data_IF_179880587750
#
_entry.id   IF_179880587750
#
_cell.length_a   1.000
_cell.length_b   1.000
_cell.length_c   1.000
_cell.angle_alpha   90.00
_cell.angle_beta   90.00
_cell.angle_gamma   90.00
#
_symmetry.space_group_name_H-M   'P 1'
#
loop_
_entity.id
_entity.type
_entity.pdbx_description
1 polymer ?
#
# COMPACT_ATOMS: atom_id res chain seq x y z
N UNK A 1 -5.50 4.35 -0.79
CA UNK A 1 -4.01 3.90 -1.21
C UNK A 1 -3.59 2.33 -0.71
N UNK A 2 -2.97 1.56 -1.49
CA UNK A 2 -2.13 0.31 -0.42
C UNK A 2 -0.68 0.41 -0.37
N UNK A 3 -0.14 -0.01 0.62
CA UNK A 3 0.94 0.13 0.85
C UNK A 3 1.88 -1.08 1.13
N UNK A 4 2.56 -1.31 0.09
CA UNK A 4 2.96 -2.39 -0.60
C UNK A 4 4.70 -2.51 0.55
N UNK A 5 5.41 -3.75 0.47
CA UNK A 5 6.39 -4.06 1.25
C UNK A 5 7.52 -4.18 -0.03
N UNK A 6 8.78 -3.56 -0.18
CA UNK A 6 9.99 -3.88 -1.10
C UNK A 6 10.40 -5.07 -1.55
N UNK A 7 9.98 -5.69 -0.08
CA UNK A 7 10.51 -7.27 -0.34
C UNK A 7 9.27 -7.83 -0.80
N UNK A 8 8.15 -7.58 -1.30
CA UNK A 8 7.39 -8.54 -2.02
C UNK A 8 7.65 -9.02 -2.97
N UNK A 9 8.07 -10.62 -3.07
CA UNK A 9 7.86 -11.32 -4.58
C UNK A 9 6.65 -12.23 -4.77
N UNK A 10 6.69 -12.37 -6.33
CA UNK A 10 5.42 -13.01 -6.29
C UNK A 10 6.06 -14.04 -7.38
N UNK A 11 5.74 -15.24 -6.98
CA UNK A 11 5.91 -16.79 -6.71
C UNK A 11 4.49 -17.23 -7.56
N UNK A 12 4.69 -17.92 -8.79
CA UNK A 12 4.32 -18.62 -9.42
C UNK A 12 4.32 -20.45 -9.16
N UNK A 13 3.32 -21.03 -8.41
CA UNK A 13 3.32 -22.36 -8.61
C UNK A 13 3.32 -23.18 -9.97
N UNK A 14 4.61 -24.02 -10.40
CA UNK A 14 4.94 -23.99 -11.44
C UNK A 14 4.21 -25.63 -12.09
N UNK A 15 3.45 -26.54 -10.86
CA UNK A 15 3.17 -27.75 -10.74
C UNK A 15 1.79 -27.56 -11.08
N UNK A 16 0.61 -26.39 -9.78
CA UNK A 16 -0.40 -25.86 -10.16
C UNK A 16 -0.93 -24.80 -11.38
N UNK A 17 -0.16 -24.08 -11.81
CA UNK A 17 -0.01 -23.37 -12.39
C UNK A 17 -0.70 -21.34 -11.76
N UNK A 18 -1.05 -21.87 -10.84
CA UNK A 18 -1.27 -20.71 -9.25
C UNK A 18 0.37 -19.80 -9.22
N UNK A 19 -0.83 -18.81 -8.67
CA UNK A 19 0.45 -17.42 -7.95
C UNK A 19 0.28 -16.78 -7.07
N UNK A 20 1.24 -16.57 -5.94
CA UNK A 20 0.75 -16.18 -4.56
C UNK A 20 2.15 -15.49 -4.56
N UNK A 21 1.88 -14.50 -3.67
CA UNK A 21 2.93 -13.12 -3.08
C UNK A 21 3.47 -13.92 -1.74
N UNK A 22 5.18 -14.52 -1.75
CA UNK A 22 5.67 -14.91 -0.47
C UNK A 22 5.78 -14.21 0.23
N UNK A 23 5.94 -15.03 1.57
CA UNK A 23 5.81 -14.53 2.89
C UNK A 23 5.02 -13.38 3.18
N UNK A 24 3.92 -12.94 2.42
CA UNK A 24 2.82 -12.26 2.46
C UNK A 24 1.51 -12.77 3.41
N UNK A 25 1.67 -12.08 4.78
CA UNK A 25 0.16 -12.14 5.72
C UNK A 25 -0.67 -11.43 5.41
N UNK A 26 -0.64 -10.03 4.90
CA UNK A 26 -1.93 -9.05 5.60
C UNK A 26 -1.30 -7.72 3.91
N UNK A 27 -2.45 -7.88 3.41
CA UNK A 27 -2.65 -6.06 2.42
C UNK A 27 -2.88 -4.83 3.49
N UNK A 28 -1.75 -4.50 3.27
CA UNK A 28 -1.89 -2.57 3.84
C UNK A 28 -2.47 -1.73 3.17
N UNK A 29 -3.73 -1.00 3.48
CA UNK A 29 -4.34 0.20 3.24
C UNK A 29 -3.99 1.43 4.02
N UNK A 30 -4.17 2.40 3.25
CA UNK A 30 -4.17 3.72 4.50
C UNK A 30 -5.02 4.28 4.09
N UNK A 31 -5.86 4.55 5.30
CA UNK A 31 -6.89 6.04 4.93
C UNK A 31 -6.31 7.11 5.69
N UNK A 32 -6.60 8.28 5.09
CA UNK A 32 -5.74 10.01 5.50
C UNK A 32 -6.89 10.54 5.45
N UNK A 33 -7.34 10.58 6.49
CA UNK A 33 -8.29 11.89 6.41
C UNK A 33 -7.01 13.17 6.47
N UNK A 34 -6.96 14.66 6.12
CA UNK A 34 -6.66 15.00 6.56
C UNK A 34 -6.99 16.74 6.73
N UNK A 35 -6.33 17.35 7.88
CA UNK A 35 -6.93 18.99 7.60
C UNK A 35 -5.48 19.52 7.41
N UNK A 36 -5.89 21.02 6.74
CA UNK A 36 -4.60 21.73 5.92
C UNK A 36 -4.39 23.23 6.01
N UNK A 37 -3.83 23.97 5.88
CA UNK A 37 -3.84 25.32 5.40
C UNK A 37 -3.08 25.38 3.90
N UNK A 38 -3.04 26.41 3.15
CA UNK A 38 -2.68 26.77 1.65
C UNK A 38 -2.63 27.91 2.09
N UNK A 39 -1.19 28.46 1.77
CA UNK A 39 -0.92 29.85 1.84
C UNK A 39 -0.28 30.18 0.73
N UNK A 40 -0.87 31.45 0.06
CA UNK A 40 -0.21 32.30 -1.35
C UNK A 40 1.23 32.76 -0.77
N UNK A 41 2.15 32.21 -1.14
CA UNK A 41 3.63 32.50 -0.78
C UNK A 41 3.70 33.92 -1.97
N UNK A 42 3.61 33.77 -3.29
CA UNK A 42 3.66 34.65 -4.13
C UNK A 42 2.69 34.80 -4.98
N UNK A 43 1.79 36.41 -5.30
CA UNK A 43 0.50 36.38 -5.90
C UNK A 43 1.33 37.11 -7.70
N UNK A 44 0.47 36.34 -8.35
CA UNK A 44 0.54 36.52 -9.51
C UNK A 44 0.71 38.23 -10.14
N UNK A 45 1.64 38.24 -10.80
CA UNK A 45 1.98 39.70 -11.18
C UNK A 45 0.96 39.70 -12.84
N UNK A 46 0.42 41.46 -12.69
CA UNK A 46 -0.34 41.82 -14.14
C UNK A 46 -0.24 41.04 -15.23
N UNK A 47 0.68 40.94 -15.86
CA UNK A 47 0.73 40.41 -17.10
C UNK A 47 1.74 39.22 -17.55
N UNK A 48 2.21 38.56 -16.56
CA UNK A 48 2.40 36.88 -16.60
C UNK A 48 3.23 36.65 -15.67
N UNK A 49 2.62 36.12 -14.35
CA UNK A 49 3.10 35.55 -13.32
C UNK A 49 2.74 34.55 -13.38
N UNK A 50 3.82 33.56 -12.64
CA UNK A 50 3.78 32.29 -11.42
C UNK A 50 3.09 32.49 -10.34
N UNK A 51 1.93 31.87 -9.86
CA UNK A 51 1.26 32.01 -8.94
C UNK A 51 2.06 30.58 -7.83
N UNK A 52 2.75 31.40 -6.42
CA UNK A 52 3.22 29.98 -5.75
C UNK A 52 2.58 29.73 -4.58
N UNK A 53 2.14 28.59 -3.86
CA UNK A 53 1.29 28.47 -2.71
C UNK A 53 2.29 27.43 -2.35
N UNK A 54 1.80 27.50 -0.70
CA UNK A 54 2.79 26.24 0.05
C UNK A 54 1.21 25.99 0.75
N UNK A 55 1.23 24.63 0.99
CA UNK A 55 0.43 23.58 1.75
C UNK A 55 1.31 22.95 2.74
N UNK A 56 0.55 23.16 3.59
CA UNK A 56 0.53 22.21 5.13
C UNK A 56 -0.47 21.37 6.00
N UNK A 57 -0.28 20.11 6.07
CA UNK A 57 -1.96 19.37 6.54
C UNK A 57 -1.60 18.57 7.60
N UNK A 58 -2.17 18.16 8.07
CA UNK A 58 -1.86 16.56 9.50
C UNK A 58 -2.96 16.57 9.29
N UNK A 59 -3.26 15.31 9.94
CA UNK A 59 -4.20 14.12 10.57
C UNK A 59 -3.88 12.76 10.73
N UNK A 60 -4.74 12.13 11.77
CA UNK A 60 -4.77 10.58 11.60
C UNK A 60 -4.87 9.85 10.69
N UNK A 61 -3.97 9.10 10.90
CA UNK A 61 -4.18 7.91 9.41
C UNK A 61 -4.47 6.79 10.26
N UNK A 62 -5.32 6.04 9.48
CA UNK A 62 -5.70 4.65 10.20
C UNK A 62 -5.08 3.60 9.02
N UNK A 63 -4.03 2.63 9.52
CA UNK A 63 -3.69 1.45 8.51
C UNK A 63 -4.76 0.50 8.55
N UNK A 64 -5.39 -0.73 7.78
CA UNK A 64 -6.05 -1.47 7.36
C UNK A 64 -5.44 -2.78 7.17
N UNK A 65 -5.38 -3.40 7.61
CA UNK A 65 -4.71 -4.58 7.37
C UNK A 65 -5.42 -5.88 7.00
N UNK A 66 -5.36 -6.04 5.85
CA UNK A 66 -6.89 -6.93 5.43
C UNK A 66 -6.04 -8.45 5.69
N UNK A 67 -6.30 -9.44 5.85
CA UNK A 67 -5.43 -11.05 5.61
C UNK A 67 -5.51 -11.38 4.15
N UNK A 68 -4.05 -11.39 3.98
CA UNK A 68 -4.04 -12.41 2.60
C UNK A 68 -4.06 -13.83 2.59
N UNK A 69 -5.33 -14.42 1.89
CA UNK A 69 -5.53 -15.98 1.59
C UNK A 69 -5.07 -16.47 1.01
N UNK A 70 -4.68 -17.81 0.85
CA UNK A 70 -3.86 -18.86 0.12
C UNK A 70 -4.69 -20.01 -0.27
N UNK A 71 -4.80 -21.02 -0.91
CA UNK A 71 -5.61 -22.20 -1.05
C UNK A 71 -3.93 -22.88 -1.08
N UNK A 72 -4.69 -23.48 0.39
CA UNK A 72 -3.10 -24.65 0.63
C UNK A 72 -4.16 -26.02 0.66
N UNK A 73 -2.55 -27.08 -0.01
CA UNK A 73 -2.77 -28.23 -0.19
C UNK A 73 -2.11 -29.02 1.20
N UNK A 74 -2.99 -29.61 1.99
CA UNK A 74 -2.49 -30.69 3.41
C UNK A 74 -1.57 -31.84 2.74
N UNK A 75 -3.01 -32.42 1.98
CA UNK A 75 -2.09 -33.48 0.84
C UNK A 75 -0.73 -33.40 0.89
N UNK A 76 -0.68 -32.37 -0.70
CA UNK A 76 0.25 -32.18 -1.40
C UNK A 76 1.35 -32.50 -0.54
N UNK A 77 1.52 -31.12 0.78
CA UNK A 77 2.31 -30.80 1.71
C UNK A 77 2.76 -32.31 2.44
N UNK A 78 2.86 -32.94 2.24
CA UNK A 78 3.10 -34.54 2.67
C UNK A 78 3.47 -35.03 1.95
N UNK A 79 3.02 -35.73 0.98
CA UNK A 79 2.96 -36.39 -0.32
C UNK A 79 4.08 -35.47 -1.93
N UNK A 80 4.23 -34.13 -1.62
CA UNK A 80 4.51 -33.12 -3.06
C UNK A 80 3.65 -34.18 -3.73
N UNK A 81 2.36 -34.81 -4.21
CA UNK A 81 1.76 -35.00 -4.69
C UNK A 81 0.23 -34.25 -5.58
N UNK A 82 -0.07 -33.55 -6.13
CA UNK A 82 -1.31 -33.10 -6.50
C UNK A 82 -2.48 -33.84 -7.16
N UNK A 83 -3.17 -34.70 -6.07
CA UNK A 83 -4.31 -35.36 -6.64
C UNK A 83 -5.77 -34.77 -6.58
N UNK A 84 -6.93 -35.44 -7.47
CA UNK A 84 -8.28 -34.54 -7.40
C UNK A 84 -9.06 -34.74 -5.81
N UNK A 85 -8.38 -35.51 -4.93
CA UNK A 85 -8.72 -35.47 -3.49
C UNK A 85 -7.84 -35.40 -2.23
N UNK A 86 -7.39 -34.13 -2.62
CA UNK A 86 -6.41 -33.40 -1.66
C UNK A 86 -7.16 -32.30 -0.92
N UNK A 87 -7.11 -32.46 0.18
CA UNK A 87 -7.77 -31.71 1.29
C UNK A 87 -6.87 -29.99 1.27
N UNK A 88 -8.03 -29.21 -0.12
CA UNK A 88 -6.98 -27.98 -0.32
C UNK A 88 -8.50 -27.26 0.57
N UNK A 89 -7.90 -26.04 1.34
CA UNK A 89 -7.97 -25.19 2.27
C UNK A 89 -7.82 -23.67 2.29
N UNK A 90 -8.68 -22.71 1.98
CA UNK A 90 -8.20 -21.40 2.50
C UNK A 90 -8.13 -20.89 3.63
N UNK A 91 -7.41 -20.63 4.06
CA UNK A 91 -6.55 -19.68 4.91
C UNK A 91 -5.53 -18.81 4.97
N UNK A 92 -5.10 -17.91 5.96
CA UNK A 92 -4.53 -17.01 6.41
C UNK A 92 -3.23 -17.79 5.69
N UNK A 93 -2.55 -16.74 4.76
CA UNK A 93 -0.93 -17.14 4.59
C UNK A 93 0.24 -16.90 5.86
N UNK A 94 0.61 -17.98 6.69
CA UNK A 94 1.42 -17.66 7.73
C UNK A 94 3.10 -18.94 6.94
N UNK A 95 3.56 -18.05 6.77
CA UNK A 95 5.15 -18.74 6.69
C UNK A 95 5.69 -19.94 7.72
N UNK A 96 5.06 -19.55 8.86
CA UNK A 96 5.40 -20.91 9.67
C UNK A 96 4.57 -22.00 10.00
N UNK A 97 3.58 -22.02 9.25
CA UNK A 97 2.68 -23.50 9.45
C UNK A 97 2.84 -23.59 7.82
N UNK A 98 2.92 -22.96 6.85
CA UNK A 98 3.04 -23.40 5.28
C UNK A 98 4.34 -23.16 5.25
N UNK A 99 4.99 -24.18 5.60
CA UNK A 99 6.47 -24.40 5.52
C UNK A 99 6.77 -25.08 3.97
N UNK A 100 5.49 -25.94 3.23
CA UNK A 100 5.78 -26.35 2.50
C UNK A 100 5.36 -25.76 0.74
N UNK A 101 6.03 -24.60 0.48
CA UNK A 101 6.05 -23.62 -0.53
C UNK A 101 5.04 -24.17 -1.59
N UNK A 102 5.98 -25.63 -1.87
CA UNK A 102 4.90 -26.21 -3.11
C UNK A 102 4.14 -26.81 -3.23
N UNK A 103 2.82 -27.14 -1.80
CA UNK A 103 1.96 -27.27 -2.03
C UNK A 103 0.72 -25.97 -1.58
N UNK A 104 1.15 -24.73 -1.87
CA UNK A 104 0.27 -23.39 -2.07
C UNK A 104 -0.52 -23.47 -3.43
N UNK A 105 -1.39 -24.10 -3.67
CA UNK A 105 -1.95 -23.90 -5.22
C UNK A 105 -2.00 -23.00 -6.09
N UNK A 106 -2.72 -21.58 -5.11
CA UNK A 106 -3.06 -20.27 -5.58
C UNK A 106 -3.51 -19.10 -4.18
N UNK A 107 -3.38 -18.13 -4.95
CA UNK A 107 -4.16 -16.78 -3.91
C UNK A 107 -5.04 -17.12 -3.66
N UNK A 108 -6.12 -16.67 -2.63
CA UNK A 108 -7.87 -16.64 -2.66
C UNK A 108 -8.02 -15.71 -2.77
N UNK A 109 -9.89 -15.81 -3.23
CA UNK A 109 -9.98 -14.55 -3.58
C UNK A 109 -9.50 -13.10 -2.33
N UNK A 110 -9.68 -11.70 -3.11
CA UNK A 110 -9.79 -10.69 -2.34
C UNK A 110 -10.21 -10.60 -1.42
N UNK A 111 -11.33 -10.67 -0.77
CA UNK A 111 -12.51 -10.48 -0.06
C UNK A 111 -12.24 -11.57 1.17
N UNK A 112 -11.74 -13.11 1.10
CA UNK A 112 -11.61 -13.94 1.79
C UNK A 112 -10.61 -13.24 3.30
N UNK A 113 -11.47 -13.51 4.22
CA UNK A 113 -10.92 -12.85 5.53
C UNK A 113 -11.15 -11.40 5.88
N UNK A 114 -11.73 -11.04 4.87
CA UNK A 114 -12.55 -9.28 5.58
C UNK A 114 -12.67 -9.27 7.03
N UNK A 115 -13.52 -10.05 7.70
CA UNK A 115 -14.28 -9.95 8.83
C UNK A 115 -12.07 -10.33 9.78
N UNK A 116 -11.52 -10.59 9.74
CA UNK A 116 -10.56 -10.34 10.16
C UNK A 116 -9.66 -9.44 9.75
N UNK A 117 -9.71 -7.72 9.76
CA UNK A 117 -9.26 -7.17 9.46
C UNK A 117 -8.99 -6.34 10.51
N UNK A 118 -7.72 -6.06 10.61
CA UNK A 118 -6.94 -4.78 11.42
C UNK A 118 -7.06 -3.91 11.63
N UNK A 119 -7.08 -2.55 12.68
CA UNK A 119 -7.00 -1.67 12.30
C UNK A 119 -5.85 -1.25 13.12
N UNK A 120 -5.22 0.07 12.65
CA UNK A 120 -3.90 0.67 13.02
C UNK A 120 -3.88 2.23 13.16
N UNK A 121 -4.21 2.64 14.59
CA UNK A 121 -3.76 4.10 14.49
C UNK A 121 -2.66 4.77 14.02
N UNK A 122 -2.51 5.65 13.15
CA UNK A 122 -0.99 6.60 13.33
C UNK A 122 -1.66 8.11 12.69
N UNK A 123 -0.75 8.39 12.31
CA UNK A 123 -1.13 10.09 12.12
C UNK A 123 -0.25 10.14 10.70
N UNK A 124 0.13 11.14 10.00
CA UNK A 124 0.58 11.49 8.62
C UNK A 124 0.87 13.55 9.07
N UNK A 125 1.75 13.68 8.00
CA UNK A 125 2.08 15.23 8.17
C UNK A 125 2.18 15.36 6.36
N UNK A 126 1.72 16.13 5.64
CA UNK A 126 2.05 16.65 4.30
C UNK A 126 2.42 18.06 4.24
N UNK A 127 3.69 18.07 3.53
CA UNK A 127 3.77 19.50 3.00
C UNK A 127 3.97 19.62 1.49
N UNK A 128 3.42 20.62 0.44
CA UNK A 128 3.81 20.76 -0.38
C UNK A 128 4.03 22.02 -1.34
N UNK A 129 4.32 22.33 -2.21
CA UNK A 129 4.44 23.54 -2.85
C UNK A 129 4.02 23.27 -4.62
N UNK A 130 2.76 24.23 -4.59
CA UNK A 130 2.24 24.23 -5.92
C UNK A 130 2.67 25.63 -7.06
N UNK A 131 3.09 25.53 -7.86
CA UNK A 131 3.11 26.03 -8.85
C UNK A 131 2.31 26.58 -10.14
N UNK A 132 1.15 27.26 -10.31
CA UNK A 132 0.51 28.13 -10.99
C UNK A 132 0.47 28.47 -11.77
N UNK A 133 0.04 28.25 -13.32
CA UNK A 133 0.68 29.15 -14.51
C UNK A 133 -0.75 29.25 -15.40
N UNK A 134 -1.11 30.57 -15.15
CA UNK A 134 -2.32 30.53 -16.43
C UNK A 134 -1.83 31.80 -17.09
N UNK A 135 -1.66 31.71 -18.44
CA UNK A 135 -1.62 32.65 -19.48
C UNK A 135 -3.12 33.07 -19.41
N UNK A 136 -3.23 34.51 -20.06
CA UNK A 136 -4.59 35.40 -20.02
C UNK A 136 -5.51 34.13 -20.55
N UNK A 137 -6.79 33.92 -20.26
CA UNK A 137 -7.93 33.55 -20.94
C UNK A 137 -8.17 32.07 -20.88
N UNK A 138 -7.63 31.10 -21.39
CA UNK A 138 -7.94 29.90 -21.72
C UNK A 138 -7.16 28.37 -21.72
N UNK A 139 -6.48 28.37 -20.75
CA UNK A 139 -5.78 27.39 -20.22
C UNK A 139 -4.57 27.56 -18.76
N UNK A 140 -5.08 27.12 -17.74
CA UNK A 140 -4.47 26.95 -16.42
C UNK A 140 -3.81 25.54 -16.32
N UNK A 141 -2.65 25.70 -16.34
CA UNK A 141 -1.55 24.61 -16.27
C UNK A 141 -0.58 24.66 -14.45
N UNK A 142 -0.61 23.49 -14.13
CA UNK A 142 -0.21 23.69 -12.88
C UNK A 142 1.17 22.44 -11.99
N UNK A 143 1.57 22.36 -11.45
CA UNK A 143 2.53 21.39 -11.11
C UNK A 143 2.71 21.81 -9.09
N UNK A 144 2.14 20.69 -8.38
CA UNK A 144 2.59 20.59 -7.18
C UNK A 144 3.87 19.24 -7.17
N UNK A 145 4.54 19.89 -6.51
CA UNK A 145 5.39 18.81 -5.62
C UNK A 145 5.37 18.87 -3.85
N UNK A 146 5.26 17.78 -3.47
CA UNK A 146 4.91 17.38 -2.09
C UNK A 146 5.56 16.25 -1.09
N UNK A 147 6.13 16.48 0.18
CA UNK A 147 6.35 15.12 0.34
C UNK A 147 5.21 14.59 1.44
N UNK A 148 5.17 13.43 1.48
CA UNK A 148 4.24 12.84 2.82
C UNK A 148 5.20 12.24 4.05
N UNK A 149 4.62 12.11 4.87
CA UNK A 149 5.20 11.27 5.98
C UNK A 149 4.51 10.62 6.88
N UNK A 150 4.22 9.24 7.19
CA UNK A 150 3.29 8.82 8.04
C UNK A 150 4.11 7.88 9.23
N UNK A 151 3.42 7.94 9.94
CA UNK A 151 4.04 7.18 11.37
C UNK A 151 2.77 5.98 12.04
N UNK A 152 2.50 4.79 12.19
CA UNK A 152 1.48 4.21 12.73
C UNK A 152 2.27 3.96 14.23
N UNK A 153 1.42 3.49 15.07
CA UNK A 153 1.83 3.40 16.56
C UNK A 153 2.29 1.69 16.46
N UNK A 154 1.76 0.89 15.86
CA UNK A 154 2.04 -0.92 15.41
C UNK A 154 2.41 -0.69 14.25
N UNK A 155 3.50 -1.54 13.67
CA UNK A 155 4.21 -1.84 12.82
C UNK A 155 2.84 -2.80 11.82
N UNK A 156 2.96 -2.29 10.63
CA UNK A 156 1.96 -2.58 9.39
C UNK A 156 2.40 -4.03 9.25
N UNK A 157 2.13 -5.56 9.58
CA UNK A 157 2.52 -6.81 9.38
C UNK A 157 1.93 -7.11 8.21
N UNK A 158 2.80 -6.55 6.81
CA UNK A 158 2.67 -7.06 5.43
C UNK A 158 2.97 -8.00 5.35
N UNK A 159 4.23 -8.51 5.78
CA UNK A 159 5.11 -9.18 5.35
C UNK A 159 5.67 -10.25 6.37
N UNK A 160 5.24 -11.62 7.24
CA UNK A 160 5.65 -12.40 8.13
C UNK A 160 7.35 -12.95 7.61
N UNK A 161 7.76 -13.01 8.55
CA UNK A 161 9.37 -13.22 8.71
C UNK A 161 9.57 -14.93 8.59
N UNK A 162 8.31 -15.98 8.98
CA UNK A 162 8.46 -17.22 9.47
C UNK A 162 9.05 -17.46 10.51
N UNK A 163 9.89 -17.99 10.83
CA UNK A 163 9.98 -19.15 12.20
C UNK A 163 11.66 -18.29 12.03
N UNK A 164 12.21 -17.72 11.59
CA UNK A 164 13.26 -17.20 11.62
C UNK A 164 13.86 -16.23 11.74
N UNK A 165 12.90 -14.78 11.75
CA UNK A 165 13.37 -13.46 11.32
C UNK A 165 12.46 -12.65 12.05
N UNK A 166 12.76 -11.57 12.38
CA UNK A 166 11.87 -10.61 13.32
C UNK A 166 11.49 -9.45 12.45
N UNK A 167 10.04 -9.86 12.62
CA UNK A 167 8.80 -8.82 11.85
C UNK A 167 9.29 -7.49 12.08
N UNK A 168 10.02 -7.12 12.64
CA UNK A 168 10.66 -5.67 12.71
C UNK A 168 11.45 -5.09 11.89
N UNK A 169 12.25 -6.06 11.18
CA UNK A 169 13.31 -6.02 10.31
C UNK A 169 12.22 -6.15 8.68
N UNK A 170 11.36 -6.29 8.41
CA UNK A 170 10.68 -6.28 7.32
C UNK A 170 9.44 -5.43 7.38
N UNK A 171 8.91 -4.96 8.21
CA UNK A 171 7.91 -4.50 8.39
C UNK A 171 8.13 -2.81 9.32
N UNK A 172 7.54 -1.78 8.22
CA UNK A 172 8.36 -0.48 8.74
C UNK A 172 6.76 0.28 9.47
N UNK A 173 7.41 1.07 10.58
CA UNK A 173 6.41 1.82 11.18
C UNK A 173 6.14 2.98 10.30
N UNK A 174 7.20 3.90 9.74
CA UNK A 174 7.74 4.55 9.38
C UNK A 174 7.24 5.06 7.88
N UNK A 175 6.90 5.51 6.97
CA UNK A 175 6.48 5.63 5.25
C UNK A 175 6.99 7.13 5.37
N UNK A 176 7.42 7.10 4.59
CA UNK A 176 8.41 8.48 4.08
C UNK A 176 7.56 8.78 2.26
N UNK A 177 7.45 9.92 1.78
CA UNK A 177 6.90 9.81 0.29
C UNK A 177 6.82 10.97 -0.35
N UNK A 178 7.14 11.18 -1.19
CA UNK A 178 7.17 12.32 -2.35
C UNK A 178 6.18 12.60 -3.34
N UNK A 179 5.85 13.15 -3.91
CA UNK A 179 4.88 13.18 -4.83
C UNK A 179 4.79 14.39 -6.00
N UNK A 180 4.57 14.24 -7.12
CA UNK A 180 4.11 15.22 -8.09
C UNK A 180 3.28 14.99 -8.76
N UNK A 181 2.11 16.09 -8.59
CA UNK A 181 1.07 15.80 -9.04
C UNK A 181 1.11 17.22 -10.53
N UNK A 182 0.55 17.09 -11.56
CA UNK A 182 0.11 17.72 -12.75
C UNK A 182 -0.85 18.18 -12.74
N UNK A 183 -1.59 19.81 -13.48
CA UNK A 183 -2.69 20.01 -13.06
C UNK A 183 -2.56 20.81 -14.69
N UNK A 184 -3.73 20.69 -15.59
CA UNK A 184 -4.17 20.91 -17.03
C UNK A 184 -5.45 20.99 -17.07
N UNK A 185 -6.09 22.36 -17.09
CA UNK A 185 -7.04 22.45 -16.92
C UNK A 185 -7.74 23.88 -18.00
N UNK A 186 -8.45 22.95 -19.11
CA UNK A 186 -9.12 23.83 -20.68
C UNK A 186 -10.44 24.49 -19.53
N UNK A 187 -10.85 25.55 -19.83
CA UNK A 187 -11.98 26.30 -19.98
C UNK A 187 -12.29 26.46 -20.82
N UNK A 188 -13.92 26.34 -21.56
CA UNK A 188 -14.50 26.29 -22.53
C UNK A 188 -15.29 26.82 -22.22
#
# INVERSE_FOLDING_TARGET
MSLKNQKEERVSNTTTGGSYIYHKTNYAFALRPSFGVQRILFRKAADAGVQVNALLSAGPSIGILMPYYISYDYTAAKTLVFNSSDDIRDEQYDPSIHVQEGAIVDHAPFFSGIGRTQLVAGAHLRGALSFEYGRYRDAVAGIEAGFLVETYARRLLILSPGNQGDAALINNKFFPSVYLTLYIGHRS
#
